data_IF_574523527273
#
_entry.id   IF_574523527273
#
_cell.length_a   1.000
_cell.length_b   1.000
_cell.length_c   1.000
_cell.angle_alpha   90.00
_cell.angle_beta   90.00
_cell.angle_gamma   90.00
#
_symmetry.space_group_name_H-M   'P 1'
#
loop_
_entity.id
_entity.type
_entity.pdbx_description
1 polymer ?
#
# COMPACT_ATOMS: atom_id res chain seq x y z
N UNK A 1 -24.09 3.02 14.35
CA UNK A 1 -24.52 2.25 13.56
C UNK A 1 -23.96 1.18 12.25
N UNK A 2 -23.69 2.14 11.47
CA UNK A 2 -22.69 1.54 10.37
C UNK A 2 -22.00 0.66 10.58
N UNK A 3 -20.54 0.84 11.78
CA UNK A 3 -19.85 0.03 12.37
C UNK A 3 -20.43 -0.94 13.02
N UNK A 4 -21.47 -1.03 13.73
CA UNK A 4 -22.20 -2.10 14.30
C UNK A 4 -22.84 -3.38 13.98
N UNK A 5 -23.34 -2.75 12.33
CA UNK A 5 -23.54 -4.01 11.58
C UNK A 5 -22.89 -4.44 10.47
N UNK A 6 -21.34 -4.20 10.86
CA UNK A 6 -20.48 -4.82 10.24
C UNK A 6 -20.74 -4.45 8.94
N UNK A 7 -21.53 -3.33 8.34
CA UNK A 7 -21.56 -2.63 6.98
C UNK A 7 -20.28 -1.36 6.67
N UNK A 8 -19.78 -0.93 7.26
CA UNK A 8 -18.89 -0.12 7.40
C UNK A 8 -17.31 -1.06 7.23
N UNK A 9 -16.70 -0.65 5.66
CA UNK A 9 -15.82 -1.35 5.68
C UNK A 9 -14.24 -0.73 6.01
N UNK A 10 -14.09 -1.25 6.88
CA UNK A 10 -13.08 -0.12 7.91
C UNK A 10 -11.46 -0.12 6.77
N UNK A 11 -11.36 -0.55 5.54
CA UNK A 11 -10.82 -0.38 4.80
C UNK A 11 -10.67 0.73 3.77
N UNK A 12 -11.92 0.90 3.56
CA UNK A 12 -12.33 2.60 3.15
C UNK A 12 -11.55 3.81 3.82
N UNK A 13 -11.83 4.10 5.04
CA UNK A 13 -11.57 5.00 5.51
C UNK A 13 -9.72 5.05 5.58
N UNK A 14 -9.15 3.20 5.97
CA UNK A 14 -7.45 3.32 5.90
C UNK A 14 -7.09 3.73 4.98
N UNK A 15 -7.81 3.47 3.43
CA UNK A 15 -6.99 3.39 2.24
C UNK A 15 -7.18 5.15 1.47
N UNK A 16 -8.66 5.75 2.01
CA UNK A 16 -8.79 6.63 0.96
C UNK A 16 -9.31 7.77 2.33
N UNK A 17 -9.39 7.60 3.76
CA UNK A 17 -9.84 8.72 4.07
C UNK A 17 -11.20 9.05 4.38
N UNK A 18 -12.35 7.96 3.93
CA UNK A 18 -13.66 8.22 3.50
C UNK A 18 -14.54 7.26 4.34
N UNK A 19 -15.36 7.36 4.31
CA UNK A 19 -16.64 6.53 5.52
C UNK A 19 -16.65 5.63 4.42
N UNK A 20 -17.51 5.63 3.16
CA UNK A 20 -18.04 4.81 1.63
C UNK A 20 -18.44 5.74 1.08
N UNK A 21 -17.76 5.50 -0.29
CA UNK A 21 -18.55 6.39 -1.14
C UNK A 21 -18.00 4.99 -2.54
N UNK A 22 -19.26 4.97 -3.05
CA UNK A 22 -18.86 4.04 -4.61
C UNK A 22 -20.01 4.37 -5.83
N UNK A 23 -19.85 3.65 -6.29
CA UNK A 23 -20.64 4.35 -7.95
C UNK A 23 -22.03 3.59 -7.85
N UNK A 24 -23.15 4.38 -8.14
CA UNK A 24 -24.17 4.33 -8.83
C UNK A 24 -24.47 2.86 -9.70
N UNK A 25 -25.54 2.23 -9.52
CA UNK A 25 -25.51 0.59 -10.04
C UNK A 25 -25.67 1.04 -11.72
N UNK A 26 -26.09 2.38 -12.39
CA UNK A 26 -26.11 2.86 -13.50
C UNK A 26 -24.40 2.35 -14.23
N UNK A 27 -23.69 2.48 -13.18
CA UNK A 27 -22.74 2.78 -13.88
C UNK A 27 -21.71 1.14 -14.19
N UNK A 28 -22.19 0.11 -13.80
CA UNK A 28 -21.86 -1.03 -13.69
C UNK A 28 -22.32 -1.63 -15.56
N UNK A 29 -22.86 -0.70 -16.43
CA UNK A 29 -23.34 -0.84 -17.68
C UNK A 29 -21.85 -0.32 -18.38
N UNK A 30 -21.49 0.28 -17.22
CA UNK A 30 -20.29 1.01 -18.29
C UNK A 30 -19.02 0.56 -18.37
N UNK A 31 -18.72 -0.42 -17.12
CA UNK A 31 -18.01 -1.67 -17.07
C UNK A 31 -17.36 -2.54 -18.09
N UNK A 32 -16.33 -3.00 -19.04
CA UNK A 32 -16.40 -4.10 -19.61
C UNK A 32 -15.67 -5.84 -18.59
N UNK A 33 -15.87 -5.64 -17.43
CA UNK A 33 -15.45 -6.86 -16.47
C UNK A 33 -15.93 -6.54 -14.76
N UNK A 34 -17.02 -7.28 -14.83
CA UNK A 34 -17.31 -7.65 -13.42
C UNK A 34 -17.41 -8.64 -12.76
N UNK A 35 -16.61 -8.16 -11.61
CA UNK A 35 -15.80 -9.34 -10.81
C UNK A 35 -16.95 -8.73 -9.14
N UNK A 36 -18.03 -10.19 -8.99
CA UNK A 36 -19.15 -9.91 -8.20
C UNK A 36 -18.78 -10.72 -7.23
N UNK A 37 -17.86 -10.27 -6.10
CA UNK A 37 -17.23 -11.37 -5.23
C UNK A 37 -18.25 -11.32 -3.64
N UNK A 38 -19.09 -11.88 -3.28
CA UNK A 38 -19.58 -12.30 -2.01
C UNK A 38 -21.25 -11.38 -1.73
N UNK A 39 -21.12 -10.99 -2.74
CA UNK A 39 -22.12 -9.85 -2.84
C UNK A 39 -23.32 -10.67 -3.97
N UNK A 40 -24.74 -11.37 -3.65
CA UNK A 40 -25.83 -11.18 -3.74
C UNK A 40 -27.22 -10.75 -4.26
N UNK A 41 -26.86 -10.10 -5.74
CA UNK A 41 -27.21 -8.62 -6.12
C UNK A 41 -29.04 -9.08 -6.42
N UNK A 42 -29.19 -10.82 -6.81
CA UNK A 42 -30.53 -10.20 -6.89
C UNK A 42 -31.41 -10.77 -5.95
N UNK A 43 -30.98 -11.03 -4.37
CA UNK A 43 -31.62 -11.20 -3.40
C UNK A 43 -31.55 -9.54 -2.49
N UNK A 44 -30.60 -8.93 -2.82
CA UNK A 44 -29.98 -7.78 -1.89
C UNK A 44 -30.16 -6.36 -2.56
N UNK A 45 -30.03 -6.41 -4.09
CA UNK A 45 -30.08 -5.32 -4.43
C UNK A 45 -30.91 -5.59 -5.76
N UNK A 46 -32.13 -6.24 -5.66
CA UNK A 46 -32.93 -6.48 -6.56
C UNK A 46 -33.45 -5.73 -7.53
N UNK A 47 -33.54 -3.98 -7.02
CA UNK A 47 -34.35 -2.91 -8.31
C UNK A 47 -33.04 -2.93 -8.72
N UNK A 48 -31.42 -2.97 -8.86
CA UNK A 48 -30.44 -2.33 -9.71
C UNK A 48 -29.96 -4.05 -10.51
N UNK A 49 -30.24 -5.02 -9.81
CA UNK A 49 -29.65 -6.04 -10.95
C UNK A 49 -29.62 -6.40 -11.87
N UNK A 50 -30.91 -5.58 -12.70
CA UNK A 50 -30.86 -5.60 -14.16
C UNK A 50 -29.73 -5.02 -15.05
N UNK A 51 -28.93 -4.08 -14.38
CA UNK A 51 -27.97 -2.75 -14.71
C UNK A 51 -26.77 -4.05 -15.06
N UNK A 52 -26.38 -4.93 -13.83
CA UNK A 52 -25.51 -5.82 -14.19
C UNK A 52 -25.80 -7.04 -15.14
N UNK A 53 -27.29 -7.77 -15.45
CA UNK A 53 -27.44 -8.96 -16.23
C UNK A 53 -27.63 -8.08 -17.68
N UNK A 54 -28.17 -7.04 -17.68
CA UNK A 54 -27.77 -6.04 -19.33
C UNK A 54 -26.62 -5.60 -19.42
N UNK A 55 -25.69 -5.04 -19.06
CA UNK A 55 -24.30 -5.52 -19.42
C UNK A 55 -23.44 -6.24 -20.26
N UNK A 56 -24.01 -7.69 -19.86
CA UNK A 56 -23.61 -8.62 -20.64
C UNK A 56 -24.05 -8.45 -22.15
N UNK A 57 -25.20 -7.73 -22.30
CA UNK A 57 -25.69 -8.16 -23.82
C UNK A 57 -24.98 -6.83 -24.08
N UNK A 58 -24.31 -6.09 -23.48
CA UNK A 58 -23.15 -4.89 -23.73
C UNK A 58 -21.78 -5.14 -23.80
N UNK A 59 -21.17 -7.02 -24.03
CA UNK A 59 -20.12 -7.17 -24.28
C UNK A 59 -19.62 -7.15 -22.53
N UNK A 60 -20.06 -7.03 -21.71
CA UNK A 60 -19.51 -7.36 -20.22
C UNK A 60 -19.35 -9.03 -19.88
N UNK A 61 -18.13 -8.63 -19.67
CA UNK A 61 -17.66 -10.30 -18.79
C UNK A 61 -17.88 -10.03 -17.33
N UNK A 62 -18.77 -11.22 -17.03
CA UNK A 62 -19.10 -11.32 -15.35
C UNK A 62 -18.27 -12.82 -14.81
N UNK A 63 -17.98 -12.24 -13.79
CA UNK A 63 -17.31 -13.83 -12.64
C UNK A 63 -17.59 -13.51 -11.78
N UNK A 64 -18.43 -14.36 -10.86
CA UNK A 64 -18.97 -14.59 -9.41
C UNK A 64 -18.29 -15.09 -8.97
N UNK A 65 -17.95 -14.75 -7.86
CA UNK A 65 -16.77 -15.31 -6.71
C UNK A 65 -17.94 -15.43 -5.63
N UNK A 66 -18.32 -16.90 -5.09
CA UNK A 66 -18.64 -17.38 -4.19
C UNK A 66 -18.76 -18.64 -3.97
N UNK A 67 -18.77 -19.05 -2.32
CA UNK A 67 -18.65 -20.60 -1.88
C UNK A 67 -19.66 -21.53 -2.87
N UNK A 68 -20.85 -20.78 -2.06
CA UNK A 68 -22.02 -21.32 -3.02
C UNK A 68 -22.59 -21.01 -4.11
N UNK A 69 -23.10 -21.52 -5.20
CA UNK A 69 -23.80 -21.61 -6.36
C UNK A 69 -25.23 -20.48 -6.17
N UNK A 70 -24.59 -19.25 -5.65
CA UNK A 70 -25.52 -18.38 -5.40
C UNK A 70 -26.75 -17.69 -6.55
N UNK A 71 -27.61 -16.96 -6.30
CA UNK A 71 -28.57 -16.88 -7.14
C UNK A 71 -27.83 -15.96 -8.65
N UNK A 72 -26.78 -14.86 -8.50
CA UNK A 72 -26.40 -14.06 -9.31
C UNK A 72 -25.70 -15.02 -10.33
N UNK A 73 -25.11 -16.23 -9.84
CA UNK A 73 -23.90 -17.05 -10.72
C UNK A 73 -24.72 -17.80 -11.53
N UNK A 74 -25.97 -17.50 -11.95
CA UNK A 74 -26.59 -18.17 -13.08
C UNK A 74 -26.58 -17.27 -14.09
N UNK A 75 -26.29 -15.78 -13.87
CA UNK A 75 -25.65 -15.11 -15.28
C UNK A 75 -24.69 -14.98 -15.22
N UNK A 76 -23.59 -15.22 -14.67
CA UNK A 76 -22.39 -15.34 -14.53
C UNK A 76 -21.68 -16.44 -15.88
N UNK A 77 -20.70 -15.43 -16.66
CA UNK A 77 -19.66 -16.30 -17.28
C UNK A 77 -19.23 -17.15 -17.22
N UNK A 78 -18.68 -17.22 -15.92
CA UNK A 78 -17.52 -17.73 -14.63
C UNK A 78 -17.98 -17.93 -13.28
N UNK A 79 -18.24 -19.03 -12.61
CA UNK A 79 -18.72 -19.12 -11.34
C UNK A 79 -17.37 -19.81 -10.75
N UNK A 80 -16.62 -18.91 -9.79
CA UNK A 80 -15.42 -19.44 -8.72
C UNK A 80 -15.79 -19.99 -7.59
N UNK A 81 -15.90 -21.63 -6.95
CA UNK A 81 -16.34 -21.99 -5.80
C UNK A 81 -15.17 -21.44 -4.64
N UNK A 82 -14.80 -20.12 -4.17
CA UNK A 82 -13.92 -19.95 -3.41
C UNK A 82 -14.22 -20.28 -1.86
N UNK A 83 -13.44 -21.17 -0.88
CA UNK A 83 -13.65 -21.24 0.33
C UNK A 83 -13.65 -19.76 1.33
N UNK A 84 -15.08 -19.98 2.01
CA UNK A 84 -15.38 -18.81 2.41
C UNK A 84 -14.47 -18.46 3.86
N UNK A 85 -14.07 -17.10 3.11
CA UNK A 85 -13.19 -16.40 4.01
C UNK A 85 -11.86 -15.99 3.60
N UNK A 86 -11.57 -17.34 2.65
CA UNK A 86 -10.19 -17.66 2.10
C UNK A 86 -10.54 -16.45 0.83
N UNK A 87 -10.88 -15.43 0.60
CA UNK A 87 -10.97 -14.41 -0.45
C UNK A 87 -9.66 -13.63 -0.94
N UNK A 88 -9.16 -12.73 0.22
CA UNK A 88 -7.98 -12.31 0.82
C UNK A 88 -6.64 -12.66 -0.26
N UNK A 89 -6.21 -14.08 0.42
CA UNK A 89 -5.30 -14.90 -0.53
C UNK A 89 -5.21 -14.91 -1.84
N UNK A 90 -6.83 -15.36 -2.46
CA UNK A 90 -7.16 -14.99 -3.68
C UNK A 90 -6.87 -14.11 -4.26
N UNK A 91 -7.01 -12.88 -3.50
CA UNK A 91 -6.57 -11.46 -4.44
C UNK A 91 -5.44 -11.10 -4.33
N UNK A 92 -5.07 -11.47 -2.98
CA UNK A 92 -3.12 -11.19 -3.22
C UNK A 92 -2.78 -12.00 -4.42
N UNK A 93 -3.09 -13.44 -4.67
CA UNK A 93 -2.46 -13.99 -5.97
C UNK A 93 -2.53 -13.35 -7.25
N UNK A 94 -4.04 -12.75 -7.40
CA UNK A 94 -4.26 -12.28 -8.55
C UNK A 94 -2.93 -10.34 -8.72
N UNK A 95 -3.64 -9.89 -7.49
CA UNK A 95 -2.13 -8.96 -7.51
C UNK A 95 -0.84 -9.25 -7.90
N UNK A 96 -0.43 -10.44 -7.30
CA UNK A 96 0.69 -10.64 -7.54
C UNK A 96 1.34 -10.72 -9.40
N UNK A 97 0.16 -11.36 -9.82
CA UNK A 97 0.28 -11.67 -11.69
C UNK A 97 -0.17 -10.49 -11.94
N UNK A 98 -0.83 -9.22 -11.81
CA UNK A 98 -1.49 -8.04 -12.57
C UNK A 98 0.50 -7.13 -11.88
N UNK A 99 0.70 -7.33 -10.62
CA UNK A 99 2.02 -6.43 -10.50
C UNK A 99 3.18 -7.06 -11.63
N UNK A 100 3.23 -8.47 -11.47
CA UNK A 100 4.64 -9.31 -12.32
C UNK A 100 3.97 -9.05 -13.69
N UNK A 101 3.19 -8.99 -13.90
CA UNK A 101 2.83 -9.03 -15.78
C UNK A 101 2.98 -7.86 -16.31
N UNK A 102 2.61 -7.07 -15.45
CA UNK A 102 2.20 -5.26 -16.30
C UNK A 102 2.55 -4.04 -15.67
N UNK A 103 3.14 -4.89 -14.04
CA UNK A 103 4.19 -3.58 -13.49
C UNK A 103 5.93 -3.80 -13.90
N UNK A 104 5.89 -5.02 -13.66
CA UNK A 104 7.61 -5.86 -13.61
C UNK A 104 7.89 -5.99 -15.28
N UNK A 105 7.35 -6.88 -15.93
CA UNK A 105 7.73 -7.64 -17.05
C UNK A 105 7.42 -6.49 -17.96
N UNK A 106 6.14 -6.42 -18.41
CA UNK A 106 5.09 -5.21 -19.41
C UNK A 106 4.73 -4.35 -18.87
N UNK A 107 5.79 -3.16 -18.72
CA UNK A 107 5.00 -2.02 -17.90
C UNK A 107 4.12 -1.23 -18.71
N UNK A 108 2.96 -1.33 -18.21
CA UNK A 108 1.64 -1.10 -19.10
C UNK A 108 1.79 0.84 -18.38
N UNK A 109 1.82 1.62 -19.63
CA UNK A 109 1.86 2.70 -18.96
C UNK A 109 0.99 3.50 -18.41
N UNK A 110 -0.18 3.27 -18.75
CA UNK A 110 -2.13 4.07 -17.76
C UNK A 110 -1.71 3.34 -16.84
N UNK A 111 -1.22 1.96 -16.48
CA UNK A 111 -1.04 1.26 -14.49
C UNK A 111 -0.51 2.25 -13.98
N UNK A 112 1.23 2.22 -14.70
CA UNK A 112 2.53 3.41 -14.06
C UNK A 112 2.04 4.84 -13.21
N UNK A 113 1.65 5.37 -14.35
CA UNK A 113 1.03 6.73 -14.30
C UNK A 113 0.21 7.07 -13.70
N UNK A 114 -1.13 5.72 -13.07
CA UNK A 114 -2.20 5.69 -12.27
C UNK A 114 -1.61 5.71 -11.04
N UNK A 115 -0.84 4.64 -10.74
CA UNK A 115 -0.35 4.43 -9.12
C UNK A 115 0.50 5.31 -8.76
N UNK A 116 1.27 5.69 -9.79
CA UNK A 116 2.22 7.08 -9.12
C UNK A 116 2.06 8.74 -9.07
N UNK A 117 0.38 8.92 -9.75
CA UNK A 117 -0.29 10.17 -9.29
C UNK A 117 -1.14 10.15 -8.78
N UNK A 118 -2.02 8.87 -7.98
CA UNK A 118 -3.44 8.77 -7.12
C UNK A 118 -2.84 7.68 -5.99
N UNK A 119 -1.42 7.02 -5.92
CA UNK A 119 -1.80 6.27 -4.49
C UNK A 119 0.03 6.62 -3.85
N UNK A 120 -0.21 6.11 -2.65
CA UNK A 120 1.43 5.98 -2.06
C UNK A 120 2.46 5.61 -2.36
N UNK A 121 2.11 4.88 -3.70
CA UNK A 121 3.45 4.21 -4.24
C UNK A 121 4.65 4.96 -4.17
N UNK A 122 5.12 5.75 -5.20
CA UNK A 122 5.95 6.94 -4.77
C UNK A 122 6.65 7.51 -3.38
N UNK A 123 6.01 7.49 -2.02
CA UNK A 123 6.59 8.15 -0.78
C UNK A 123 7.39 7.18 -0.24
N UNK A 124 8.62 7.62 0.35
CA UNK A 124 9.21 7.52 1.23
C UNK A 124 9.24 6.45 2.49
N UNK A 125 9.43 5.60 2.50
CA UNK A 125 9.18 4.76 4.21
C UNK A 125 10.76 4.90 4.46
N UNK A 126 10.71 5.35 6.28
CA UNK A 126 11.62 4.95 6.33
C UNK A 126 12.71 3.30 6.90
N UNK A 127 13.62 2.78 6.96
CA UNK A 127 13.69 1.53 7.47
C UNK A 127 14.53 1.82 8.50
N UNK A 128 14.17 0.45 9.66
CA UNK A 128 14.37 0.74 10.86
C UNK A 128 15.41 -0.84 11.17
N UNK A 129 16.45 -0.65 11.52
CA UNK A 129 17.50 -1.74 11.73
C UNK A 129 16.85 -2.46 12.63
N UNK A 130 17.20 -4.14 12.52
CA UNK A 130 17.08 -4.89 13.60
C UNK A 130 17.98 -4.96 14.22
N UNK A 131 19.34 -4.56 13.75
CA UNK A 131 20.72 -4.75 14.90
C UNK A 131 20.23 -3.84 16.10
N UNK A 132 20.35 -4.25 17.28
CA UNK A 132 20.52 -3.40 18.42
C UNK A 132 21.48 -2.27 17.94
N UNK A 133 21.46 -0.92 18.22
CA UNK A 133 23.31 -0.23 18.26
C UNK A 133 23.83 -1.25 19.55
N UNK A 134 24.87 -0.77 19.10
CA UNK A 134 26.28 -1.74 19.74
C UNK A 134 26.28 -0.70 21.54
N UNK A 135 25.99 -1.51 22.00
CA UNK A 135 25.46 -1.09 23.44
C UNK A 135 26.83 0.08 24.06
N UNK A 136 25.58 1.64 24.23
CA UNK A 136 26.33 1.94 25.50
C UNK A 136 25.91 1.43 26.77
N UNK A 137 26.75 1.53 27.40
CA UNK A 137 26.68 0.15 28.64
C UNK A 137 25.42 0.66 29.55
N UNK A 138 24.12 0.53 29.85
CA UNK A 138 23.33 0.47 30.66
C UNK A 138 23.70 -0.20 32.07
N UNK A 139 24.19 0.29 32.92
CA UNK A 139 23.99 -0.20 34.27
C UNK A 139 22.81 0.04 34.89
N UNK A 140 21.96 -0.85 34.67
CA UNK A 140 20.75 -1.09 35.30
C UNK A 140 20.20 -2.82 35.31
N UNK A 141 20.93 -3.36 36.40
CA UNK A 141 20.84 -4.87 36.72
C UNK A 141 18.98 -5.43 36.78
N UNK A 142 18.22 -5.92 36.16
CA UNK A 142 16.89 -6.49 36.10
C UNK A 142 16.84 -8.23 36.46
N UNK A 143 17.10 -8.13 37.15
CA UNK A 143 17.07 -9.76 38.06
C UNK A 143 15.42 -9.92 37.83
N UNK A 144 15.07 -10.02 36.56
CA UNK A 144 13.69 -11.04 36.58
C UNK A 144 13.32 -11.34 35.11
N UNK A 145 13.76 -12.07 34.36
CA UNK A 145 13.24 -12.68 33.04
C UNK A 145 12.67 -14.23 33.20
N UNK A 146 11.94 -14.44 32.87
CA UNK A 146 11.44 -16.25 32.69
C UNK A 146 12.15 -16.87 31.62
N UNK A 147 12.64 -17.83 32.19
CA UNK A 147 13.87 -18.80 30.60
C UNK A 147 12.30 -19.59 29.96
N UNK A 148 12.44 -19.27 28.52
CA UNK A 148 11.48 -19.92 28.06
C UNK A 148 12.60 -21.06 27.51
N UNK A 149 12.53 -22.05 27.26
CA UNK A 149 13.32 -23.12 27.07
C UNK A 149 13.25 -23.36 25.50
N UNK A 150 14.58 -23.62 24.97
CA UNK A 150 15.25 -24.24 23.49
C UNK A 150 15.22 -25.85 23.45
N UNK A 151 13.46 -25.91 22.19
CA UNK A 151 13.13 -26.76 21.75
C UNK A 151 13.78 -26.56 20.35
N UNK A 152 14.59 -27.38 19.60
CA UNK A 152 14.56 -27.54 18.59
C UNK A 152 13.37 -27.47 16.95
N UNK A 153 13.21 -26.56 16.49
CA UNK A 153 12.65 -26.86 15.30
C UNK A 153 13.62 -26.42 13.69
N UNK A 154 13.89 -27.29 13.03
CA UNK A 154 14.87 -26.85 11.52
C UNK A 154 13.93 -26.30 10.72
N UNK A 155 14.50 -24.89 10.76
CA UNK A 155 13.64 -24.02 10.00
C UNK A 155 14.85 -23.64 8.78
N UNK A 156 14.53 -23.68 7.42
CA UNK A 156 15.11 -22.86 6.64
C UNK A 156 15.04 -21.29 6.78
N UNK A 157 16.35 -20.70 6.40
CA UNK A 157 16.95 -19.43 6.01
C UNK A 157 17.25 -18.55 7.32
N UNK A 158 18.24 -19.11 7.88
CA UNK A 158 18.74 -17.92 8.89
C UNK A 158 18.54 -16.36 8.49
N UNK A 159 18.03 -15.74 9.12
CA UNK A 159 18.07 -13.62 8.84
C UNK A 159 19.38 -13.89 8.93
N UNK A 160 19.73 -13.14 7.78
CA UNK A 160 21.20 -12.46 7.92
C UNK A 160 21.11 -11.61 8.67
N UNK A 161 21.60 -11.84 10.19
CA UNK A 161 22.06 -10.66 10.84
C UNK A 161 23.02 -9.54 11.12
N UNK A 162 23.25 -9.79 9.76
CA UNK A 162 23.97 -8.34 9.13
C UNK A 162 22.87 -7.80 8.07
N UNK A 163 22.18 -6.61 8.10
CA UNK A 163 21.13 -6.05 7.45
C UNK A 163 19.95 -6.57 7.24
N UNK A 164 19.63 -6.76 8.42
CA UNK A 164 17.89 -6.99 8.45
C UNK A 164 17.38 -5.47 8.85
N UNK A 165 16.26 -5.52 8.60
CA UNK A 165 15.35 -4.34 8.53
C UNK A 165 14.06 -4.71 8.78
N UNK A 166 12.93 -3.39 9.62
CA UNK A 166 11.74 -3.48 9.19
C UNK A 166 11.46 -1.93 8.42
N UNK A 167 10.41 -2.35 8.06
CA UNK A 167 9.76 -0.80 7.32
C UNK A 167 9.05 -0.18 8.68
N UNK A 168 9.79 1.29 8.67
CA UNK A 168 9.11 2.22 9.82
C UNK A 168 7.89 3.16 8.85
N UNK A 169 8.15 4.64 9.37
CA UNK A 169 7.02 5.36 8.90
C UNK A 169 7.62 6.29 7.87
N UNK A 170 6.14 6.61 6.79
CA UNK A 170 6.62 7.39 6.51
C UNK A 170 7.63 8.05 6.49
N UNK A 171 8.72 8.86 5.87
CA UNK A 171 9.55 10.06 5.88
C UNK A 171 9.04 11.48 6.02
N UNK A 172 9.20 12.28 6.56
CA UNK A 172 8.49 13.30 6.61
C UNK A 172 8.77 14.31 5.98
N UNK A 173 8.87 15.36 5.80
CA UNK A 173 8.95 16.93 5.12
C UNK A 173 9.94 16.90 5.90
N UNK A 174 9.64 17.38 7.09
CA UNK A 174 10.46 18.22 8.36
C UNK A 174 11.61 17.84 9.13
N UNK A 175 12.06 16.86 8.19
CA UNK A 175 13.27 16.10 8.51
C UNK A 175 14.51 16.90 7.64
N UNK A 176 13.72 17.20 6.49
CA UNK A 176 14.99 17.90 5.71
C UNK A 176 15.47 19.07 5.88
N UNK A 177 16.63 19.74 5.80
CA UNK A 177 16.81 20.92 6.01
C UNK A 177 15.87 22.21 5.14
N UNK A 178 15.84 21.26 3.75
CA UNK A 178 15.00 22.25 3.00
C UNK A 178 13.18 22.44 2.97
N UNK A 179 13.01 21.66 4.27
CA UNK A 179 11.88 21.91 4.58
C UNK A 179 11.30 21.80 6.16
N UNK A 180 12.26 22.57 6.74
CA UNK A 180 12.36 22.69 8.73
C UNK A 180 11.22 23.52 8.91
N UNK A 181 11.02 24.50 8.31
CA UNK A 181 10.36 25.68 8.30
C UNK A 181 8.87 25.57 8.10
N UNK A 182 8.48 24.47 7.48
CA UNK A 182 7.15 24.35 6.58
C UNK A 182 6.53 23.71 7.48
N UNK A 183 5.20 24.76 7.59
CA UNK A 183 3.99 24.47 8.29
C UNK A 183 3.25 23.21 8.03
N UNK A 184 2.77 22.56 9.22
CA UNK A 184 2.47 21.56 9.69
C UNK A 184 3.64 20.25 8.82
N UNK A 185 5.06 20.54 8.19
CA UNK A 185 6.06 19.27 8.18
C UNK A 185 5.67 18.04 8.48
N UNK A 186 5.21 17.84 9.99
CA UNK A 186 5.28 16.45 10.10
C UNK A 186 4.00 15.78 9.93
N UNK A 187 3.01 16.54 8.84
CA UNK A 187 1.86 15.87 8.46
C UNK A 187 1.91 16.15 6.67
N UNK A 188 3.25 16.30 6.22
CA UNK A 188 3.58 16.30 4.72
C UNK A 188 4.57 15.34 4.74
N UNK A 189 4.65 14.39 3.42
CA UNK A 189 5.87 13.30 3.26
C UNK A 189 6.09 13.57 2.07
N UNK A 190 7.16 12.88 1.61
CA UNK A 190 8.61 13.26 0.23
C UNK A 190 8.74 12.03 -0.32
N UNK A 191 8.47 12.28 -1.44
CA UNK A 191 8.81 11.40 -2.71
C UNK A 191 10.68 11.90 -3.06
N UNK A 192 10.85 10.60 -4.08
CA UNK A 192 12.04 10.58 -4.79
C UNK A 192 12.07 10.87 -5.97
N UNK A 193 12.55 12.59 -6.54
CA UNK A 193 11.99 12.90 -7.50
C UNK A 193 13.42 12.87 -8.33
N UNK A 194 13.13 12.07 -9.59
CA UNK A 194 14.15 12.12 -10.71
C UNK A 194 14.78 13.18 -11.15
N UNK A 195 13.96 14.28 -11.49
CA UNK A 195 14.39 15.61 -12.22
C UNK A 195 15.83 16.55 -11.48
N UNK A 196 15.23 16.13 -9.38
CA UNK A 196 16.10 17.15 -9.07
C UNK A 196 17.00 15.74 -8.42
N UNK A 197 17.10 14.22 -8.80
CA UNK A 197 17.59 13.76 -8.10
C UNK A 197 17.59 13.42 -6.38
N UNK A 198 16.54 14.40 -6.00
CA UNK A 198 16.70 14.31 -4.48
C UNK A 198 15.34 14.07 -3.95
N UNK A 199 15.11 13.87 -3.12
CA UNK A 199 13.90 14.14 -2.35
C UNK A 199 13.09 15.23 -2.03
N UNK A 200 11.48 15.17 -2.15
CA UNK A 200 10.81 16.42 -2.51
C UNK A 200 9.78 16.50 -2.31
N UNK A 201 8.45 17.40 -1.57
CA UNK A 201 7.64 17.24 -0.74
C UNK A 201 6.66 17.59 -2.18
N UNK A 202 5.75 16.75 -2.45
CA UNK A 202 4.80 16.93 -3.23
C UNK A 202 3.54 17.03 -2.78
N UNK A 203 2.62 18.11 -3.27
CA UNK A 203 1.35 18.60 -2.67
C UNK A 203 0.45 17.71 -2.04
N UNK A 204 -0.75 17.75 -1.45
CA UNK A 204 -1.50 16.90 -1.47
C UNK A 204 -1.95 16.23 0.02
N UNK A 205 -0.69 16.26 1.02
CA UNK A 205 -0.47 15.34 2.04
C UNK A 205 -1.44 16.29 3.13
N UNK A 206 -1.83 16.03 4.02
CA UNK A 206 -2.88 16.23 5.34
C UNK A 206 -2.27 17.22 5.55
N UNK A 207 -1.27 17.89 5.98
CA UNK A 207 -0.33 19.20 6.41
C UNK A 207 -0.64 20.32 5.37
N UNK A 208 -0.93 19.97 3.87
CA UNK A 208 -1.40 21.28 3.60
C UNK A 208 -2.92 21.73 3.31
N UNK A 209 -4.03 20.25 4.05
CA UNK A 209 -5.42 21.02 3.88
C UNK A 209 -5.29 21.78 5.13
N UNK A 210 -4.54 21.83 6.37
CA UNK A 210 -5.30 22.48 7.33
C UNK A 210 -4.41 23.31 7.66
N UNK A 211 -3.11 23.98 6.20
CA UNK A 211 -2.09 24.91 6.05
C UNK A 211 -2.67 26.40 6.47
N UNK A 212 -2.59 27.76 6.97
CA UNK A 212 -2.23 28.73 6.55
C UNK A 212 -2.88 29.36 4.86
N UNK A 213 -1.59 28.81 4.52
CA UNK A 213 -1.80 28.59 2.87
C UNK A 213 -2.38 27.77 2.09
N UNK A 214 -3.51 28.47 1.24
CA UNK A 214 -4.73 27.56 0.64
C UNK A 214 -4.26 27.64 -0.84
N UNK A 215 -4.86 26.43 -1.52
CA UNK A 215 -4.41 25.84 -2.76
C UNK A 215 -3.33 25.01 -3.01
N UNK A 216 -2.60 24.46 -1.87
CA UNK A 216 -1.47 23.33 -2.00
C UNK A 216 -2.23 22.24 -1.50
N UNK A 217 -3.33 21.73 -1.17
CA UNK A 217 -3.86 20.71 -1.16
C UNK A 217 -4.87 19.97 -2.38
N UNK A 218 -3.58 19.64 -3.48
CA UNK A 218 -3.95 19.17 -4.20
C UNK A 218 -3.43 18.09 -5.01
N UNK A 219 -3.85 17.05 -6.28
CA UNK A 219 -2.55 16.02 -6.76
C UNK A 219 -2.06 16.27 -7.65
N UNK A 220 -1.13 18.07 -7.70
CA UNK A 220 -0.12 18.20 -9.07
C UNK A 220 1.26 17.62 -8.11
N UNK A 221 2.15 16.76 -9.35
CA UNK A 221 3.48 17.06 -9.02
C UNK A 221 4.08 18.09 -9.41
N UNK A 222 4.00 19.13 -8.55
CA UNK A 222 5.08 20.26 -7.65
C UNK A 222 5.30 20.08 -6.51
N UNK A 223 6.77 20.75 -6.07
CA UNK A 223 6.68 21.56 -4.86
C UNK A 223 5.95 22.35 -4.32
N UNK A 224 5.15 22.86 -3.18
CA UNK A 224 4.59 23.74 -2.88
C UNK A 224 5.14 24.50 -2.90
N UNK A 225 6.18 24.58 -2.08
CA UNK A 225 7.25 25.51 -2.01
C UNK A 225 8.00 26.67 -2.82
N UNK A 226 8.46 26.00 -3.57
CA UNK A 226 9.60 26.60 -4.75
C UNK A 226 8.50 26.66 -6.46
N UNK A 227 7.12 25.91 -6.62
CA UNK A 227 6.54 25.81 -7.53
C UNK A 227 7.25 24.46 -8.88
N UNK A 228 7.98 24.18 -8.26
CA UNK A 228 9.11 23.21 -9.58
C UNK A 228 8.43 21.95 -9.66
N UNK A 229 8.33 21.73 -10.75
CA UNK A 229 7.50 20.22 -11.15
C UNK A 229 8.41 18.49 -9.90
N UNK A 230 7.97 18.23 -10.01
CA UNK A 230 7.87 17.00 -9.66
C UNK A 230 8.45 15.59 -10.25
N UNK A 231 9.10 14.44 -10.88
CA UNK A 231 8.74 13.72 -11.45
C UNK A 231 9.55 12.70 -10.21
N UNK A 232 7.87 12.04 -9.82
CA UNK A 232 8.34 10.93 -8.40
C UNK A 232 9.13 9.34 -8.90
N UNK A 233 9.64 8.89 -8.64
CA UNK A 233 10.12 7.53 -8.73
C UNK A 233 9.53 6.44 -8.12
N UNK A 234 8.73 5.62 -8.46
CA UNK A 234 7.87 4.12 -8.11
C UNK A 234 8.38 3.32 -7.47
N UNK A 235 10.24 3.58 -8.08
CA UNK A 235 11.12 2.20 -7.53
C UNK A 235 12.47 2.32 -7.72
N UNK A 236 13.22 2.01 -6.36
CA UNK A 236 15.05 2.25 -6.37
C UNK A 236 15.83 0.82 -7.62
N UNK A 237 15.01 -0.05 -7.75
CA UNK A 237 15.69 -1.06 -8.36
C UNK A 237 16.64 -0.55 -9.06
N UNK A 238 17.05 0.51 -10.13
CA UNK A 238 17.81 0.64 -11.24
C UNK A 238 18.62 1.53 -10.46
N UNK A 239 18.42 2.37 -9.22
CA UNK A 239 19.13 3.81 -9.05
C UNK A 239 19.30 2.93 -7.88
N UNK A 240 18.93 2.24 -6.63
CA UNK A 240 19.64 2.16 -5.51
C UNK A 240 20.69 2.48 -4.88
N UNK A 241 21.30 2.84 -4.01
CA UNK A 241 22.51 2.90 -3.32
C UNK A 241 23.19 1.76 -2.45
N UNK A 242 22.20 0.96 -2.12
CA UNK A 242 21.92 -0.85 -1.41
C UNK A 242 21.07 -1.35 -1.38
N UNK A 243 20.65 -2.67 -1.44
CA UNK A 243 20.13 -3.82 -1.09
C UNK A 243 19.95 -4.26 0.38
N UNK A 244 18.91 -4.23 0.91
CA UNK A 244 18.93 -4.82 2.27
C UNK A 244 17.78 -5.76 2.62
N UNK A 245 17.95 -6.37 3.10
CA UNK A 245 16.89 -7.58 4.05
C UNK A 245 15.62 -6.81 4.68
N UNK A 246 14.96 -6.52 3.96
CA UNK A 246 13.70 -6.07 4.59
C UNK A 246 12.38 -7.20 5.21
N UNK A 247 11.65 -7.47 6.43
CA UNK A 247 11.32 -8.32 7.32
C UNK A 247 9.90 -8.10 7.14
N UNK A 248 9.23 -9.37 6.82
CA UNK A 248 7.57 -9.73 6.63
C UNK A 248 6.99 -10.44 7.12
N UNK A 249 5.62 -10.48 8.03
CA UNK A 249 5.68 -11.91 8.44
C UNK A 249 4.22 -11.98 7.97
N UNK A 250 4.63 -13.32 7.62
CA UNK A 250 2.88 -13.96 6.73
C UNK A 250 2.32 -15.15 7.40
N UNK A 251 1.74 -14.45 7.81
CA UNK A 251 0.91 -14.93 9.09
C UNK A 251 0.06 -16.23 8.56
N UNK A 252 -0.21 -16.95 7.13
CA UNK A 252 -0.87 -17.91 6.55
C UNK A 252 0.11 -19.09 7.23
N UNK A 253 1.64 -18.86 7.22
CA UNK A 253 2.40 -19.84 7.26
C UNK A 253 3.44 -19.90 8.73
N UNK A 254 2.61 -18.47 9.58
CA UNK A 254 3.23 -18.67 10.88
C UNK A 254 4.90 -18.02 10.68
N UNK A 255 5.49 -17.48 9.68
CA UNK A 255 6.57 -17.25 9.19
C UNK A 255 6.97 -15.69 9.04
N UNK A 256 8.62 -15.27 9.08
CA UNK A 256 9.23 -14.25 8.89
C UNK A 256 9.55 -14.47 7.33
N UNK A 257 9.33 -13.63 6.39
CA UNK A 257 10.15 -13.81 5.33
C UNK A 257 10.87 -12.94 4.84
N UNK A 258 12.11 -12.91 4.65
CA UNK A 258 13.14 -11.80 4.13
C UNK A 258 13.23 -11.20 2.49
N UNK A 259 12.67 -9.89 2.57
CA UNK A 259 13.00 -9.76 0.84
C UNK A 259 14.01 -8.81 0.64
N UNK A 260 14.91 -8.88 -0.32
CA UNK A 260 15.64 -7.92 -0.93
C UNK A 260 15.35 -6.65 -1.26
N UNK A 261 15.05 -5.53 -1.10
CA UNK A 261 14.56 -4.24 -1.39
C UNK A 261 16.01 -2.85 -1.63
N UNK A 262 15.94 -2.64 -2.89
CA UNK A 262 16.97 -1.59 -3.33
C UNK A 262 16.11 -0.40 -2.68
N UNK A 263 16.90 0.30 -1.84
CA UNK A 263 16.81 1.63 -0.60
C UNK A 263 17.94 2.18 -1.03
N UNK A 264 17.67 3.65 -0.41
CA UNK A 264 18.59 4.79 -0.94
C UNK A 264 18.98 5.43 0.75
N UNK A 265 20.22 6.00 1.00
CA UNK A 265 20.67 6.71 1.79
C UNK A 265 19.82 8.50 1.91
N UNK A 266 19.35 9.06 2.85
CA UNK A 266 18.37 10.46 2.65
C UNK A 266 19.57 11.15 3.90
N UNK A 267 20.25 12.36 3.64
CA UNK A 267 20.65 13.24 4.97
C UNK A 267 19.22 13.80 5.28
N UNK A 268 19.33 14.13 6.37
CA UNK A 268 17.93 14.64 7.42
C UNK A 268 18.69 15.02 8.53
N UNK A 269 18.42 16.20 9.26
CA UNK A 269 18.72 16.88 10.41
C UNK A 269 19.16 15.70 11.78
N UNK A 270 18.30 15.16 11.51
CA UNK A 270 18.59 13.88 12.85
C UNK A 270 19.95 12.75 12.29
N UNK A 271 20.48 13.35 11.04
CA UNK A 271 21.54 12.03 10.14
C UNK A 271 21.15 11.19 9.23
N UNK A 272 21.60 10.44 8.72
CA UNK A 272 21.05 9.84 7.44
C UNK A 272 20.54 8.91 7.83
N UNK A 273 19.54 8.48 7.26
CA UNK A 273 18.38 7.25 6.92
C UNK A 273 18.39 6.87 5.84
N UNK A 274 17.90 5.55 6.28
CA UNK A 274 17.57 4.42 4.68
C UNK A 274 16.43 4.76 4.53
N UNK A 275 15.91 4.46 3.44
CA UNK A 275 14.72 4.79 2.76
C UNK A 275 14.35 4.20 1.16
N UNK A 276 13.24 3.05 1.62
CA UNK A 276 12.72 2.78 0.20
C UNK A 276 11.08 3.25 -0.48
N UNK A 277 10.87 3.41 -1.36
CA UNK A 277 9.33 3.80 -1.71
C UNK A 277 8.41 2.12 -1.43
N UNK A 278 7.44 2.88 -0.94
CA UNK A 278 6.19 1.94 -0.71
C UNK A 278 6.27 0.77 -1.53
#
# INVERSE_FOLDING_TARGET
>A
FYDWYCDLPPASPEIWGEQTDVAESADWYNSKFLAVMGSNLNMTRTPDCHFAAESRHNGTKMVVLAPDFSQVSKYADQWIPLHAGQDGPFWMAVNHVILKEFHAEKKTPYFLEYVKRYSDSPFLVKLESLVAPASVGSSYGDQDKPSVGSEGTNSPSKCPTTNAYTPGRLLRANKLAKYKGEENGDWKFLVYDSISSQARMPGGSVGHRWGQTQGKWNLEFKDPSDGSDIDPQLSFIDSADEVVYVSFLEFGADETYHRSVPAKWIETEDGKVLVTTV
#
